data_IF_107747245617
#
_entry.id   IF_107747245617
#
_cell.length_a   1.000
_cell.length_b   1.000
_cell.length_c   1.000
_cell.angle_alpha   90.00
_cell.angle_beta   90.00
_cell.angle_gamma   90.00
#
_symmetry.space_group_name_H-M   'P 1'
#
loop_
_entity.id
_entity.type
_entity.pdbx_description
1 polymer ?
#
# COMPACT_ATOMS: atom_id res chain seq x y z
N UNK A 1 -11.87 1.79 10.93
CA UNK A 1 -13.20 2.26 10.58
C UNK A 1 -11.96 3.56 9.70
N UNK A 2 -13.09 4.08 8.26
CA UNK A 2 -12.61 5.06 7.84
C UNK A 2 -13.44 6.12 7.18
N UNK A 3 -12.98 7.22 7.02
CA UNK A 3 -13.67 8.65 6.25
C UNK A 3 -12.91 8.65 4.92
N UNK A 4 -13.87 9.02 4.09
CA UNK A 4 -12.80 9.14 2.49
C UNK A 4 -13.62 10.53 1.88
N UNK A 5 -12.87 11.52 1.55
CA UNK A 5 -13.27 12.70 0.74
C UNK A 5 -12.84 12.45 -0.34
N UNK A 6 -13.91 13.15 -1.52
CA UNK A 6 -13.28 12.68 -2.86
C UNK A 6 -14.14 14.15 -3.35
N UNK A 7 -13.22 15.33 -4.53
CA UNK A 7 -13.91 16.46 -5.37
C UNK A 7 -12.98 16.21 -6.59
N UNK A 8 -13.84 16.36 -7.57
CA UNK A 8 -13.85 16.13 -9.00
C UNK A 8 -12.70 17.66 -9.06
N UNK A 9 -12.22 17.36 -10.30
CA UNK A 9 -12.11 19.13 -11.07
C UNK A 9 -12.72 20.46 -11.14
N UNK A 10 -14.10 20.45 -11.31
CA UNK A 10 -14.69 21.25 -11.23
C UNK A 10 -14.68 22.19 -9.78
N UNK A 11 -14.80 20.74 -9.02
CA UNK A 11 -14.92 21.02 -7.28
C UNK A 11 -14.00 21.78 -6.82
N UNK A 12 -12.65 21.94 -7.48
CA UNK A 12 -11.65 22.18 -7.07
C UNK A 12 -11.06 24.00 -7.14
N UNK A 13 -11.16 24.22 -6.23
CA UNK A 13 -10.65 25.57 -6.49
C UNK A 13 -9.19 26.04 -7.70
N UNK A 14 -8.26 25.12 -7.76
CA UNK A 14 -7.08 24.71 -8.56
C UNK A 14 -7.43 23.48 -9.73
N UNK A 15 -8.46 23.25 -10.00
CA UNK A 15 -8.52 22.05 -11.12
C UNK A 15 -7.99 20.73 -10.63
N UNK A 16 -7.04 20.48 -9.38
CA UNK A 16 -6.78 19.25 -9.24
C UNK A 16 -8.02 18.49 -8.19
N UNK A 17 -7.41 16.81 -8.79
CA UNK A 17 -8.60 15.90 -8.29
C UNK A 17 -7.93 15.48 -6.94
N UNK A 18 -8.96 15.65 -6.34
CA UNK A 18 -8.30 15.30 -4.45
C UNK A 18 -9.14 14.12 -3.99
N UNK A 19 -8.12 13.18 -3.93
CA UNK A 19 -8.78 11.63 -2.86
C UNK A 19 -8.41 11.58 -2.00
N UNK A 20 -8.88 11.73 -0.43
CA UNK A 20 -8.08 11.76 0.55
C UNK A 20 -9.27 10.76 1.95
N UNK A 21 -8.51 9.71 2.44
CA UNK A 21 -9.13 9.12 3.17
C UNK A 21 -8.38 9.18 4.52
N UNK A 22 -9.29 9.20 6.03
CA UNK A 22 -8.57 8.70 6.77
C UNK A 22 -8.42 7.50 7.52
N UNK A 23 -7.74 6.62 7.42
CA UNK A 23 -7.20 5.33 8.05
C UNK A 23 -7.37 5.30 9.74
N UNK A 24 -8.39 4.90 9.87
CA UNK A 24 -8.53 5.22 11.38
C UNK A 24 -8.52 3.41 12.11
N UNK A 25 -8.01 3.73 13.21
CA UNK A 25 -7.22 2.13 13.63
C UNK A 25 -8.16 2.04 14.64
N UNK A 26 -8.33 0.67 15.46
CA UNK A 26 -9.47 0.47 16.41
C UNK A 26 -8.22 0.30 17.40
N UNK A 27 -6.87 -0.05 17.24
CA UNK A 27 -6.01 0.13 18.43
C UNK A 27 -4.95 1.24 18.02
N UNK A 28 -4.13 1.66 18.94
CA UNK A 28 -3.84 2.79 19.43
C UNK A 28 -2.16 2.29 18.74
N UNK A 29 -2.20 2.04 17.40
CA UNK A 29 -1.07 1.86 16.52
C UNK A 29 -1.11 3.20 15.56
N UNK A 30 -0.30 4.34 15.99
CA UNK A 30 -0.49 5.62 15.02
C UNK A 30 1.35 5.62 14.19
N UNK A 31 2.22 4.70 14.38
CA UNK A 31 3.34 5.09 13.58
C UNK A 31 2.83 4.41 12.41
N UNK A 32 2.65 4.94 11.15
CA UNK A 32 2.83 5.27 9.69
C UNK A 32 4.15 5.88 9.28
N UNK A 33 4.61 5.41 8.05
CA UNK A 33 5.56 6.33 7.19
C UNK A 33 5.29 6.20 5.73
N UNK A 34 5.98 7.67 5.45
CA UNK A 34 6.06 7.74 3.97
C UNK A 34 7.27 7.20 3.31
N UNK A 35 6.44 5.80 2.55
CA UNK A 35 7.76 5.02 1.08
C UNK A 35 7.54 5.68 0.23
N UNK A 36 8.71 5.98 -0.08
CA UNK A 36 8.72 6.57 -2.54
C UNK A 36 9.66 5.28 -2.68
N UNK A 37 8.99 3.99 -3.65
CA UNK A 37 9.50 3.10 -4.31
C UNK A 37 9.69 3.45 -5.16
N UNK A 38 10.76 3.48 -5.97
CA UNK A 38 11.41 3.48 -7.31
C UNK A 38 10.80 2.35 -8.35
N UNK A 39 10.48 1.14 -7.83
CA UNK A 39 9.99 0.05 -8.31
C UNK A 39 9.53 -0.90 -7.62
N UNK A 40 8.01 -1.32 -8.23
CA UNK A 40 7.14 -2.42 -7.20
C UNK A 40 7.78 -3.06 -6.90
N UNK A 41 7.07 -4.43 -5.99
CA UNK A 41 7.83 -4.90 -5.01
C UNK A 41 7.86 -6.57 -6.06
N UNK A 42 7.21 -6.62 -7.17
CA UNK A 42 7.46 -7.77 -7.54
C UNK A 42 8.85 -7.66 -8.48
N UNK A 43 9.45 -6.41 -8.61
CA UNK A 43 10.31 -5.76 -9.84
C UNK A 43 11.50 -5.54 -8.16
N UNK A 44 11.33 -5.73 -6.88
CA UNK A 44 12.47 -5.14 -5.99
C UNK A 44 14.18 -5.82 -5.82
N UNK A 45 13.42 -7.20 -5.99
CA UNK A 45 14.41 -7.99 -5.64
C UNK A 45 13.76 -8.75 -4.74
N UNK A 46 12.90 -8.56 -3.73
CA UNK A 46 12.59 -9.37 -2.55
C UNK A 46 12.43 -10.64 -2.67
N UNK A 47 12.94 -11.69 -1.77
CA UNK A 47 13.00 -13.28 -2.12
C UNK A 47 10.96 -14.03 -1.93
N UNK A 48 10.48 -12.60 -1.02
CA UNK A 48 9.17 -12.81 -0.74
C UNK A 48 8.38 -12.32 -1.70
N UNK A 49 8.77 -11.29 -2.31
CA UNK A 49 7.92 -11.05 -3.35
C UNK A 49 6.87 -11.78 -4.71
N UNK A 50 8.01 -12.81 -4.54
CA UNK A 50 7.99 -13.86 -5.82
C UNK A 50 7.74 -15.14 -5.29
N UNK A 51 6.34 -15.94 -5.59
CA UNK A 51 6.38 -17.07 -5.68
C UNK A 51 5.97 -17.74 -7.10
N UNK A 52 7.07 -18.65 -7.51
CA UNK A 52 7.16 -19.70 -8.46
C UNK A 52 6.71 -18.01 -9.72
N UNK A 53 7.53 -17.39 -9.81
CA UNK A 53 7.36 -16.07 -10.58
C UNK A 53 5.93 -15.44 -10.80
N UNK A 54 5.22 -15.77 -9.56
CA UNK A 54 3.53 -15.13 -9.28
C UNK A 54 3.71 -14.27 -8.29
N UNK A 55 3.08 -12.60 -8.44
CA UNK A 55 3.81 -11.67 -7.41
C UNK A 55 2.77 -12.51 -6.29
N UNK A 56 3.11 -12.11 -4.79
CA UNK A 56 3.00 -12.78 -3.33
C UNK A 56 2.10 -11.67 -2.91
N UNK A 57 0.93 -11.79 -2.90
CA UNK A 57 0.25 -10.20 -2.31
C UNK A 57 -0.43 -10.62 -0.46
N UNK A 58 -0.68 -10.29 0.57
CA UNK A 58 -0.95 -10.39 1.73
C UNK A 58 -1.12 -11.48 2.21
N UNK A 59 -1.86 -12.09 2.55
CA UNK A 59 -2.05 -13.85 3.15
C UNK A 59 -1.42 -15.03 1.95
N UNK A 60 -0.70 -14.61 1.39
CA UNK A 60 0.17 -15.74 0.37
C UNK A 60 -0.82 -16.16 -1.05
N UNK A 61 -1.73 -15.09 -0.90
CA UNK A 61 -2.12 -14.79 -2.46
C UNK A 61 -1.60 -14.55 -3.27
N UNK A 62 -1.76 -15.43 -4.67
CA UNK A 62 -0.31 -15.17 -5.82
C UNK A 62 -1.45 -14.55 -6.77
N UNK A 63 -0.68 -13.78 -7.79
CA UNK A 63 -1.69 -12.56 -8.98
C UNK A 63 -0.52 -12.80 -9.84
N UNK A 64 -0.98 -12.86 -11.23
CA UNK A 64 0.42 -12.45 -12.12
C UNK A 64 1.01 -11.30 -12.25
N UNK A 65 2.04 -11.87 -12.34
CA UNK A 65 3.31 -10.08 -12.48
C UNK A 65 2.87 -9.23 -13.53
N UNK A 66 2.57 -8.14 -13.21
CA UNK A 66 2.41 -7.03 -14.39
C UNK A 66 3.53 -6.72 -15.40
N UNK A 67 3.22 -6.94 -16.58
CA UNK A 67 4.04 -6.33 -17.29
C UNK A 67 4.98 -5.11 -17.32
N UNK A 68 3.78 -4.13 -17.20
CA UNK A 68 4.97 -2.79 -17.19
C UNK A 68 4.91 -2.67 -15.18
N UNK A 69 5.84 -2.32 -14.55
CA UNK A 69 6.23 -1.23 -13.34
C UNK A 69 6.05 0.11 -13.67
N UNK A 70 5.26 0.65 -12.45
CA UNK A 70 5.90 1.72 -12.04
C UNK A 70 6.01 2.15 -10.42
N UNK A 71 6.97 3.23 -10.13
CA UNK A 71 7.22 3.59 -8.97
C UNK A 71 6.10 4.36 -8.44
N UNK A 72 5.82 4.42 -6.87
CA UNK A 72 4.45 4.91 -6.01
C UNK A 72 5.31 5.23 -4.61
N UNK A 73 4.13 6.10 -4.65
CA UNK A 73 4.72 6.18 -2.63
C UNK A 73 3.27 5.33 -2.13
N UNK A 74 3.75 4.91 -1.06
CA UNK A 74 2.60 4.26 0.21
C UNK A 74 2.76 4.75 1.42
N UNK A 75 2.26 4.64 2.18
CA UNK A 75 1.92 4.87 3.92
C UNK A 75 1.68 3.85 4.41
N UNK A 76 2.93 2.87 4.82
CA UNK A 76 2.35 1.81 5.44
C UNK A 76 2.86 1.49 6.72
N UNK A 77 2.10 0.86 7.59
CA UNK A 77 1.99 0.63 9.34
C UNK A 77 3.77 0.56 9.57
N UNK A 78 4.36 1.09 10.49
CA UNK A 78 5.88 1.33 10.83
C UNK A 78 5.89 -0.52 11.74
N UNK A 79 5.30 -0.76 12.18
CA UNK A 79 5.16 -2.49 13.21
C UNK A 79 4.43 -3.03 12.20
N UNK A 80 3.76 -2.75 11.58
CA UNK A 80 3.05 -3.88 10.77
C UNK A 80 3.51 -5.34 10.41
N UNK A 81 4.50 -5.41 10.01
CA UNK A 81 5.06 -6.75 9.85
C UNK A 81 4.91 -7.90 11.90
N UNK A 82 5.15 -7.08 12.80
CA UNK A 82 4.16 -7.99 13.83
C UNK A 82 3.10 -8.25 14.46
N UNK A 83 2.49 -7.11 14.03
CA UNK A 83 0.87 -7.31 14.04
C UNK A 83 -0.08 -8.26 13.01
N UNK A 84 0.90 -8.54 11.93
CA UNK A 84 0.29 -8.89 10.26
C UNK A 84 0.26 -10.17 9.89
N UNK A 85 0.14 -11.33 11.53
CA UNK A 85 -0.41 -12.65 11.01
C UNK A 85 -1.69 -12.75 10.18
N UNK A 86 -2.39 -11.92 10.45
CA UNK A 86 -4.10 -11.70 10.09
C UNK A 86 -4.46 -10.42 9.10
N UNK A 87 -3.49 -9.73 8.43
CA UNK A 87 -3.99 -8.17 7.82
C UNK A 87 -2.93 -7.66 6.51
N UNK A 88 -4.16 -7.04 5.69
CA UNK A 88 -3.47 -6.51 4.26
C UNK A 88 -2.24 -5.66 4.90
N UNK A 89 -1.37 -5.77 5.83
CA UNK A 89 -0.33 -4.90 6.36
C UNK A 89 1.16 -5.28 4.79
N UNK A 90 1.97 -4.25 4.68
CA UNK A 90 3.45 -4.59 4.60
C UNK A 90 3.87 -5.63 5.54
N UNK A 91 4.09 -6.91 4.98
CA UNK A 91 4.82 -7.52 5.65
C UNK A 91 6.50 -7.73 5.29
N UNK A 92 6.91 -6.50 5.24
CA UNK A 92 8.19 -6.05 4.61
C UNK A 92 9.39 -5.95 5.68
N UNK A 93 9.03 -5.94 6.85
CA UNK A 93 10.31 -6.36 7.93
C UNK A 93 10.23 -7.78 8.53
#
# INVERSE_FOLDING_TARGET
MCTSIMAEKKAMADNTILLSRNEDFTRNNWNQYLVCRTLPQYRSGDKHALSQGQWVVGKGVTVPVPQRAYGYSSIPDWAGYEEALCAIGDRYF
#
